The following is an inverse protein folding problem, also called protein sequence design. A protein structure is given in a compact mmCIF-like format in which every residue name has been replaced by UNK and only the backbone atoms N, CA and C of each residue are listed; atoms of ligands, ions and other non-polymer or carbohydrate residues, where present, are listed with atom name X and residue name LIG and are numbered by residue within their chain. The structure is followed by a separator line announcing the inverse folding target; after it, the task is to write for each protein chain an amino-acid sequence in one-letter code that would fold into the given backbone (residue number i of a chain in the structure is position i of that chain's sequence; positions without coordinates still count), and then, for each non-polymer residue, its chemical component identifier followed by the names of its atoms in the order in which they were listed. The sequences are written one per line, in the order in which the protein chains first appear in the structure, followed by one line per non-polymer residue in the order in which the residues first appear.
data_IF_668873300258
#
_entry.id   IF_668873300258
#
_cell.length_a   1.000
_cell.length_b   1.000
_cell.length_c   1.000
_cell.angle_alpha   90.00
_cell.angle_beta   90.00
_cell.angle_gamma   90.00
#
_symmetry.space_group_name_H-M   'P 1'
#
loop_
_entity.id
_entity.type
_entity.pdbx_description
1 polymer ?
#
# COMPACT_ATOMS: atom_id res chain seq x y z
N UNK A 1 -10.05 0.06 -13.71
CA UNK A 1 -9.88 -1.51 -13.09
C UNK A 1 -9.51 -1.82 -11.44
N UNK A 2 -8.02 -1.37 -11.44
CA UNK A 2 -7.67 -1.39 -10.14
C UNK A 2 -8.51 -0.95 -8.80
N UNK A 3 -9.05 0.73 -9.64
CA UNK A 3 -9.98 0.70 -8.29
C UNK A 3 -11.78 0.04 -8.23
N UNK A 4 -11.76 -0.95 -9.50
CA UNK A 4 -12.91 -1.73 -9.14
C UNK A 4 -12.58 -2.88 -8.16
N UNK A 5 -11.32 -3.62 -8.39
CA UNK A 5 -10.99 -4.24 -7.75
C UNK A 5 -10.58 -4.37 -6.38
N UNK A 6 -10.48 -3.10 -5.90
CA UNK A 6 -10.34 -3.02 -4.35
C UNK A 6 -11.80 -2.00 -3.34
N UNK A 7 -12.11 -0.96 -4.41
CA UNK A 7 -13.74 -0.32 -4.05
C UNK A 7 -14.37 -0.65 -3.25
N UNK A 8 -14.95 -2.18 -3.76
CA UNK A 8 -15.70 -2.35 -2.60
C UNK A 8 -15.12 -2.71 -0.91
N UNK A 9 -13.80 -2.79 -0.92
CA UNK A 9 -13.62 -2.73 0.26
C UNK A 9 -13.46 -1.54 0.87
N UNK A 10 -13.77 -0.79 0.71
CA UNK A 10 -14.50 0.64 0.90
C UNK A 10 -12.83 2.02 1.17
N UNK A 11 -12.09 1.43 0.46
CA UNK A 11 -10.50 1.56 0.53
C UNK A 11 -10.44 2.57 -0.82
N UNK A 12 -9.87 3.65 -1.32
CA UNK A 12 -8.89 3.83 -2.61
C UNK A 12 -7.66 3.28 -2.74
N UNK A 13 -7.47 3.67 -3.79
CA UNK A 13 -5.84 2.86 -4.43
C UNK A 13 -4.75 3.58 -3.71
N UNK A 14 -4.73 4.87 -3.67
CA UNK A 14 -3.83 5.88 -2.57
C UNK A 14 -3.74 5.89 -1.41
N UNK A 15 -5.19 5.09 -0.49
CA UNK A 15 -5.19 4.71 0.64
C UNK A 15 -4.32 2.92 0.60
N UNK A 16 -4.78 2.26 -0.30
CA UNK A 16 -4.20 1.02 0.36
C UNK A 16 -2.40 1.01 -0.11
N UNK A 17 -1.52 2.11 -1.26
CA UNK A 17 -0.27 2.18 -1.10
C UNK A 17 0.44 2.68 0.18
N UNK A 18 -0.75 3.59 1.62
CA UNK A 18 -0.05 3.54 2.38
C UNK A 18 -0.24 2.66 3.27
N UNK A 19 -0.87 1.96 3.00
CA UNK A 19 -1.11 0.90 4.14
C UNK A 19 -0.30 -0.19 4.34
N UNK A 20 -0.17 -0.72 2.18
CA UNK A 20 1.37 -1.63 2.11
C UNK A 20 2.64 -0.97 2.66
N UNK A 21 2.68 0.05 2.38
CA UNK A 21 4.16 0.74 2.96
C UNK A 21 4.60 0.77 4.64
N UNK A 22 3.12 0.99 5.29
CA UNK A 22 3.23 1.35 6.88
C UNK A 22 3.37 -0.53 6.97
N UNK A 23 2.87 -1.57 6.34
CA UNK A 23 2.50 -3.12 6.86
C UNK A 23 3.95 -3.21 6.78
N UNK A 24 4.89 -2.93 5.79
CA UNK A 24 6.26 -3.31 5.16
C UNK A 24 7.43 -2.81 6.39
N UNK A 25 6.82 -1.60 6.88
CA UNK A 25 8.26 -0.66 7.61
C UNK A 25 7.61 -0.37 9.05
N UNK A 26 7.02 -1.32 9.73
CA UNK A 26 6.19 -1.05 11.59
C UNK A 26 7.11 0.41 11.52
N UNK A 27 6.31 1.20 12.69
CA UNK A 27 7.23 2.36 13.03
C UNK A 27 7.64 3.38 12.18
N UNK A 28 7.55 3.13 10.83
CA UNK A 28 7.59 4.58 9.63
C UNK A 28 7.43 5.35 10.11
N UNK A 29 8.19 7.01 10.48
CA UNK A 29 7.30 8.15 10.48
C UNK A 29 6.34 8.78 9.25
N UNK A 30 6.01 9.80 9.59
CA UNK A 30 4.92 10.63 9.10
C UNK A 30 5.79 11.12 7.64
N UNK A 31 6.69 11.92 8.13
CA UNK A 31 8.17 12.13 6.79
C UNK A 31 8.78 11.25 6.00
N UNK A 32 8.95 9.97 6.43
CA UNK A 32 9.44 9.28 5.43
C UNK A 32 8.33 8.31 4.90
N UNK A 33 7.34 8.05 5.51
CA UNK A 33 6.13 8.00 4.53
C UNK A 33 5.85 8.86 3.47
N UNK A 34 5.71 10.12 3.81
CA UNK A 34 4.90 10.88 2.73
C UNK A 34 6.35 11.04 1.64
N UNK A 35 7.74 10.51 1.70
CA UNK A 35 8.69 10.49 0.43
C UNK A 35 8.34 9.46 0.07
N UNK A 36 8.35 8.20 0.60
CA UNK A 36 8.52 7.40 0.45
C UNK A 36 6.95 6.83 -0.69
N UNK A 37 5.75 7.74 -0.38
CA UNK A 37 4.48 7.61 -1.65
C UNK A 37 4.82 9.40 -2.33
N UNK A 38 5.71 9.93 -2.16
CA UNK A 38 5.61 11.20 -2.98
C UNK A 38 4.58 12.29 -3.18
N UNK A 39 4.14 12.55 -1.62
CA UNK A 39 3.13 13.48 -1.37
C UNK A 39 3.86 14.50 -0.60
N UNK A 40 3.57 15.51 -0.72
CA UNK A 40 4.09 16.19 0.68
C UNK A 40 3.33 15.86 2.12
N UNK A 41 3.64 16.79 3.27
CA UNK A 41 2.59 16.02 4.66
C UNK A 41 1.15 16.67 4.50
N UNK A 42 1.03 18.23 3.80
CA UNK A 42 -0.37 18.68 4.76
C UNK A 42 -1.26 17.43 3.55
N UNK A 43 -1.23 16.81 2.26
CA UNK A 43 -1.38 16.43 1.63
C UNK A 43 -2.06 14.52 2.67
N UNK A 44 -0.23 14.17 2.92
CA UNK A 44 -0.64 12.64 3.70
C UNK A 44 -1.19 12.80 5.05
N UNK A 45 -0.91 13.71 5.83
CA UNK A 45 -1.87 13.63 6.89
C UNK A 45 -3.23 13.75 7.25
N UNK A 46 -3.93 14.39 6.15
CA UNK A 46 -5.67 13.89 6.24
C UNK A 46 -5.66 12.44 5.64
N UNK A 47 -4.74 11.72 5.26
CA UNK A 47 -5.13 10.43 4.52
C UNK A 47 -4.66 9.61 5.39
N UNK A 48 -3.75 9.74 6.37
CA UNK A 48 -3.26 9.16 8.16
C UNK A 48 -4.71 9.34 8.54
N UNK A 49 -5.20 10.26 8.94
CA UNK A 49 -6.37 10.72 9.99
C UNK A 49 -7.72 10.23 9.29
N UNK A 50 -7.52 9.77 8.22
CA UNK A 50 -8.76 9.15 7.93
C UNK A 50 -8.70 7.82 8.00
N UNK A 51 -7.44 7.11 7.98
CA UNK A 51 -7.08 5.65 8.27
C UNK A 51 -7.27 5.80 10.01
N UNK A 52 -6.67 6.32 10.93
CA UNK A 52 -7.10 6.33 12.40
C UNK A 52 -8.18 6.51 12.45
N UNK A 53 -9.12 7.11 12.10
CA UNK A 53 -10.55 7.34 12.23
C UNK A 53 -11.12 6.11 11.92
N UNK A 54 -10.75 5.19 11.00
CA UNK A 54 -11.12 3.97 10.57
C UNK A 54 -11.04 2.67 11.32
N UNK A 55 -10.01 2.89 12.48
CA UNK A 55 -8.80 2.26 13.26
C UNK A 55 -8.07 1.36 12.40
N UNK A 56 -7.69 1.52 11.07
CA UNK A 56 -6.59 1.10 10.33
C UNK A 56 -5.29 1.35 10.80
N UNK A 57 -4.83 2.35 10.84
CA UNK A 57 -3.49 2.63 11.45
C UNK A 57 -3.97 3.09 12.62
N UNK A 58 -2.56 2.98 13.46
CA UNK A 58 -2.35 4.01 14.50
C UNK A 58 -0.82 4.42 14.79
N UNK A 59 -0.98 5.83 15.31
CA UNK A 59 -0.02 6.24 16.07
C UNK A 59 0.97 6.33 17.20
N UNK A 60 1.74 5.70 17.47
CA UNK A 60 2.35 4.99 18.58
C UNK A 60 3.63 6.08 19.05
N UNK A 61 4.21 5.99 20.28
CA UNK A 61 5.73 6.58 20.39
C UNK A 61 6.73 6.14 19.77
N UNK A 62 7.46 6.60 19.27
CA UNK A 62 8.74 5.70 18.35
C UNK A 62 9.51 5.73 19.71
N UNK A 63 10.99 4.79 18.89
CA UNK A 63 12.05 5.15 19.96
C UNK A 63 12.47 5.92 20.36
N UNK A 64 12.58 7.08 19.32
CA UNK A 64 12.90 8.57 19.85
C UNK A 64 11.42 9.13 20.14
N UNK A 65 11.70 9.44 21.72
CA UNK A 65 10.80 10.25 22.10
C UNK A 65 10.08 11.53 21.89
N UNK A 66 10.65 11.78 20.60
CA UNK A 66 10.63 13.20 19.55
C UNK A 66 9.63 12.80 18.47
N UNK A 67 9.43 11.84 18.04
CA UNK A 67 8.48 11.46 16.33
C UNK A 67 7.51 10.23 17.31
N UNK A 68 6.59 10.40 16.59
CA UNK A 68 5.29 9.40 16.58
C UNK A 68 6.12 8.05 15.35
N UNK A 69 5.87 7.07 15.07
CA UNK A 69 5.99 6.20 14.22
C UNK A 69 4.00 5.81 14.07
N UNK A 70 4.11 4.60 12.79
CA UNK A 70 2.75 3.95 12.14
C UNK A 70 2.73 2.86 12.10
N UNK A 71 1.76 2.16 12.62
CA UNK A 71 1.65 0.82 12.43
C UNK A 71 0.21 0.39 12.31
N UNK A 72 0.11 -0.99 11.57
CA UNK A 72 -1.10 -0.94 11.24
C UNK A 72 -1.68 -1.59 12.55
N UNK A 73 -2.94 -1.26 12.96
CA UNK A 73 -3.79 -2.27 14.16
C UNK A 73 -4.30 -3.45 13.72
N UNK A 74 -5.00 -4.22 14.29
CA UNK A 74 -5.51 -5.37 13.82
C UNK A 74 -6.52 -5.40 12.40
N UNK A 75 -6.97 -4.74 12.83
CA UNK A 75 -8.34 -4.39 11.45
C UNK A 75 -7.56 -3.67 10.43
N UNK A 76 -6.65 -2.55 10.38
CA UNK A 76 -5.68 -2.46 9.46
C UNK A 76 -4.89 -4.00 8.72
N UNK A 77 -4.52 -4.49 9.25
CA UNK A 77 -4.07 -5.88 9.36
C UNK A 77 -4.68 -6.71 7.93
N UNK A 78 -6.17 -7.04 8.92
CA UNK A 78 -7.19 -7.79 7.71
C UNK A 78 -7.31 -7.30 6.69
N UNK A 79 -8.04 -6.23 6.74
CA UNK A 79 -8.45 -5.23 5.34
C UNK A 79 -7.20 -5.60 4.15
N UNK A 80 -6.02 -5.11 4.87
CA UNK A 80 -4.65 -5.28 4.19
C UNK A 80 -4.74 -6.73 3.21
N UNK A 81 -4.73 -7.74 4.52
CA UNK A 81 -4.96 -9.07 3.78
C UNK A 81 -6.26 -9.22 2.54
N UNK A 82 -7.64 -8.59 3.00
CA UNK A 82 -8.39 -8.95 1.84
C UNK A 82 -8.18 -8.19 0.36
N UNK A 83 -7.25 -7.06 0.88
CA UNK A 83 -7.13 -5.81 -0.28
C UNK A 83 -5.94 -7.21 -1.19
N UNK A 84 -4.99 -7.57 -0.76
CA UNK A 84 -3.68 -8.44 -0.69
C UNK A 84 -4.52 -9.91 -2.00
N UNK A 85 -5.49 -10.73 -1.14
CA UNK A 85 -6.26 -11.98 -2.20
C UNK A 85 -6.82 -11.09 -3.26
N UNK A 86 -7.50 -9.88 -3.02
CA UNK A 86 -8.12 -9.37 -4.39
C UNK A 86 -7.06 -8.82 -5.65
N UNK A 87 -6.57 -8.21 -5.35
CA UNK A 87 -5.35 -8.22 -6.04
C UNK A 87 -4.62 -9.26 -6.90
N UNK A 88 -4.58 -10.26 -6.22
CA UNK A 88 -3.77 -11.29 -6.68
C UNK A 88 -4.63 -12.37 -7.20
N UNK A 89 -6.02 -12.27 -7.00
CA UNK A 89 -7.25 -12.97 -7.67
C UNK A 89 -7.55 -12.45 -9.59
N UNK A 90 -7.00 -10.98 -8.96
CA UNK A 90 -7.58 -9.75 -10.27
C UNK A 90 -6.14 -10.01 -11.38
N UNK A 91 -5.07 -9.95 -10.49
CA UNK A 91 -3.88 -10.64 -10.98
C UNK A 91 -3.86 -11.91 -12.10
N UNK A 92 -4.12 -12.53 -11.29
CA UNK A 92 -4.44 -13.97 -12.46
C UNK A 92 -5.57 -14.45 -13.31
N UNK A 93 -6.02 -13.03 -13.40
CA UNK A 93 -7.07 -13.17 -14.56
C UNK A 93 -6.65 -12.35 -15.81
N UNK A 94 -5.37 -11.40 -15.20
CA UNK A 94 -5.39 -10.51 -16.09
C UNK A 94 -4.30 -11.60 -17.06
N UNK A 95 -3.65 -12.38 -16.23
CA UNK A 95 -2.45 -13.25 -17.54
C UNK A 95 -3.14 -14.67 -17.78
N UNK A 96 -4.38 -14.62 -17.00
CA UNK A 96 -5.07 -16.31 -17.54
C UNK A 96 -5.04 -16.64 -18.89
N UNK A 97 -4.92 -15.82 -19.98
CA UNK A 97 -4.68 -16.51 -21.50
C UNK A 97 -3.49 -16.74 -21.52
N UNK A 98 -2.04 -16.14 -21.01
CA UNK A 98 -1.00 -15.97 -21.29
C UNK A 98 -0.13 -17.46 -20.34
N UNK A 99 0.40 -18.02 -21.61
CA UNK A 99 1.88 -19.33 -21.03
C UNK A 99 2.55 -18.70 -20.20
N UNK A 100 3.30 -19.64 -19.25
CA UNK A 100 4.49 -19.23 -18.34
C UNK A 100 5.76 -18.46 -19.10
N UNK A 101 5.72 -18.75 -20.19
CA UNK A 101 7.26 -18.08 -20.77
C UNK A 101 6.74 -16.39 -21.17
N UNK A 102 5.21 -16.66 -21.78
CA UNK A 102 5.20 -14.93 -22.18
C UNK A 102 4.78 -14.06 -20.81
N UNK A 103 4.39 -14.55 -19.29
CA UNK A 103 4.56 -13.96 -18.24
C UNK A 103 5.97 -14.07 -17.93
N UNK A 104 6.98 -14.69 -18.04
CA UNK A 104 8.12 -14.19 -17.35
C UNK A 104 9.03 -13.18 -18.55
N UNK A 105 8.51 -13.65 -19.76
CA UNK A 105 8.82 -12.09 -20.70
C UNK A 105 8.27 -10.80 -20.50
N UNK A 106 7.01 -10.95 -20.18
CA UNK A 106 6.11 -9.50 -19.29
C UNK A 106 6.77 -9.48 -18.22
N UNK A 107 7.31 -10.05 -17.53
CA UNK A 107 8.00 -9.81 -15.94
C UNK A 107 9.61 -8.97 -16.35
N UNK A 108 10.09 -9.62 -17.45
CA UNK A 108 11.46 -8.84 -17.88
C UNK A 108 11.29 -7.83 -18.32
N UNK A 109 10.48 -7.29 -19.09
CA UNK A 109 9.52 -6.20 -20.06
C UNK A 109 9.73 -5.59 -19.06
N UNK A 110 8.51 -5.65 -17.83
CA UNK A 110 8.38 -4.44 -16.97
C UNK A 110 9.77 -3.98 -16.15
N UNK A 111 10.68 -4.83 -15.64
CA UNK A 111 11.65 -4.84 -14.96
C UNK A 111 12.78 -3.62 -16.02
N UNK A 112 12.72 -3.48 -16.83
CA UNK A 112 13.02 -2.79 -17.75
C UNK A 112 12.55 -1.10 -17.59
N UNK A 113 11.23 -1.10 -17.06
CA UNK A 113 10.56 0.24 -17.60
C UNK A 113 11.17 1.11 -15.99
N UNK A 114 11.30 0.00 -14.72
CA UNK A 114 11.74 -0.07 -13.06
C UNK A 114 13.23 0.36 -13.55
N UNK A 115 14.05 0.39 -14.00
CA UNK A 115 15.21 1.46 -14.21
C UNK A 115 15.00 2.39 -14.98
N UNK A 116 15.76 3.54 -14.32
CA UNK A 116 15.35 4.68 -14.83
C UNK A 116 17.05 4.81 -15.89
N UNK A 117 16.97 5.44 -17.20
CA UNK A 117 18.54 5.76 -17.44
C UNK A 117 19.14 6.89 -16.57
#
# INVERSE_FOLDING_TARGET
DFERTVGDLGISPGRVGVLVLVSGNPGITQSRLAEAVGLDRSTLVPVLDGLERRDLVERRRGEDRRTNGLWLTLSGKRLLGRVRRRIAAHERRMVSGMSEKERDQLVALLARLRSPA
#
